data_IF_098829466276
#
_entry.id   IF_098829466276
#
_cell.length_a   1.000
_cell.length_b   1.000
_cell.length_c   1.000
_cell.angle_alpha   90.00
_cell.angle_beta   90.00
_cell.angle_gamma   90.00
#
_symmetry.space_group_name_H-M   'P 1'
#
loop_
_entity.id
_entity.type
_entity.pdbx_description
1 polymer ?
#
# COMPACT_ATOMS: atom_id res chain seq x y z
N UNK A 1 12.68 27.88 -1.72
CA UNK A 1 12.85 26.02 -1.19
C UNK A 1 13.00 25.16 -2.33
N UNK A 2 14.53 24.25 -2.03
CA UNK A 2 14.61 23.59 -3.05
C UNK A 2 14.01 22.16 -3.09
N UNK A 3 13.19 22.43 -4.02
CA UNK A 3 11.80 21.12 -4.29
C UNK A 3 12.80 19.88 -4.60
N UNK A 4 13.87 19.35 -4.20
CA UNK A 4 14.36 18.22 -5.04
C UNK A 4 13.39 17.19 -5.48
N UNK A 5 13.50 16.36 -6.52
CA UNK A 5 12.25 15.68 -6.88
C UNK A 5 12.67 13.86 -5.89
N UNK A 6 11.74 13.15 -5.35
CA UNK A 6 11.04 12.07 -4.31
C UNK A 6 10.75 11.57 -5.11
N UNK A 7 11.00 10.11 -5.68
CA UNK A 7 10.10 9.17 -6.00
C UNK A 7 10.34 8.20 -5.51
N UNK A 8 9.18 7.20 -5.63
CA UNK A 8 8.51 6.00 -4.72
C UNK A 8 8.88 4.93 -5.60
N UNK A 9 9.71 3.83 -4.97
CA UNK A 9 9.26 1.99 -5.47
C UNK A 9 8.32 1.34 -4.33
N UNK A 10 7.04 1.30 -4.18
CA UNK A 10 6.19 0.67 -3.31
C UNK A 10 5.98 -0.96 -3.43
N UNK A 11 6.86 -2.02 -3.49
CA UNK A 11 6.62 -3.33 -4.02
C UNK A 11 5.74 -3.63 -2.44
N UNK A 12 4.45 -4.71 -2.60
CA UNK A 12 3.75 -5.12 -2.09
C UNK A 12 4.32 -6.58 -1.91
N UNK A 13 5.21 -7.73 -0.92
CA UNK A 13 5.60 -8.82 -0.40
C UNK A 13 5.04 -9.69 -0.86
N UNK A 14 3.91 -9.68 -1.40
CA UNK A 14 3.02 -10.91 -2.10
C UNK A 14 2.85 -11.71 -2.89
N UNK A 15 4.73 -11.65 -3.60
CA UNK A 15 5.05 -12.93 -4.30
C UNK A 15 6.37 -12.03 -5.18
N UNK A 16 7.27 -12.99 -6.08
CA UNK A 16 8.41 -12.80 -6.63
C UNK A 16 7.77 -11.39 -7.24
N UNK A 17 9.35 -10.27 -7.29
CA UNK A 17 9.21 -9.66 -8.48
C UNK A 17 9.00 -9.84 -10.25
N UNK A 18 8.09 -9.33 -10.73
CA UNK A 18 8.23 -9.39 -12.07
C UNK A 18 8.59 -8.34 -13.18
N UNK A 19 8.94 -8.72 -14.42
CA UNK A 19 9.28 -7.65 -14.85
C UNK A 19 8.02 -6.18 -14.87
N UNK A 20 6.98 -6.25 -14.69
CA UNK A 20 6.49 -4.92 -14.92
C UNK A 20 6.59 -4.15 -13.41
N UNK A 21 6.82 -4.83 -12.21
CA UNK A 21 7.35 -4.38 -10.98
C UNK A 21 8.68 -3.72 -11.38
N UNK A 22 9.48 -4.22 -11.96
CA UNK A 22 10.75 -3.59 -12.19
C UNK A 22 10.90 -2.60 -12.74
N UNK A 23 10.23 -3.00 -14.33
CA UNK A 23 10.01 -1.64 -15.00
C UNK A 23 9.78 -0.43 -14.23
N UNK A 24 8.36 -0.57 -13.26
CA UNK A 24 8.15 0.62 -12.54
C UNK A 24 9.27 1.10 -11.24
N UNK A 25 10.47 0.29 -11.06
CA UNK A 25 11.18 0.99 -10.22
C UNK A 25 12.39 1.49 -11.03
N UNK A 26 12.54 0.51 -11.93
CA UNK A 26 13.75 1.87 -13.10
C UNK A 26 13.24 2.78 -13.70
N UNK A 27 12.09 3.37 -13.88
CA UNK A 27 11.39 4.22 -14.63
C UNK A 27 11.68 5.59 -12.72
N UNK A 28 11.38 4.73 -11.86
CA UNK A 28 11.48 5.95 -10.66
C UNK A 28 13.00 6.13 -10.60
N UNK A 29 13.64 5.35 -10.69
CA UNK A 29 15.26 5.62 -10.17
C UNK A 29 15.86 6.16 -11.57
N UNK A 30 15.64 6.00 -12.98
CA UNK A 30 15.94 7.13 -14.05
C UNK A 30 15.56 8.57 -13.59
N UNK A 31 14.24 8.96 -13.58
CA UNK A 31 13.89 9.93 -12.83
C UNK A 31 14.33 10.54 -11.64
N UNK A 32 14.67 9.90 -10.83
CA UNK A 32 15.31 10.76 -9.80
C UNK A 32 17.28 10.68 -9.99
N UNK A 33 17.53 9.81 -10.80
CA UNK A 33 18.79 10.30 -11.26
C UNK A 33 19.48 11.36 -12.23
N UNK A 34 18.15 11.82 -13.29
CA UNK A 34 18.40 12.67 -13.85
C UNK A 34 18.13 13.84 -13.06
N UNK A 35 17.12 13.94 -12.33
CA UNK A 35 16.90 14.94 -11.82
C UNK A 35 17.75 15.66 -10.21
N UNK A 36 18.77 14.97 -10.14
CA UNK A 36 19.55 14.66 -8.53
C UNK A 36 19.28 14.72 -7.57
N UNK A 37 17.50 14.08 -7.90
CA UNK A 37 16.77 13.89 -6.85
C UNK A 37 16.67 12.45 -5.65
N UNK A 38 15.94 12.09 -5.19
CA UNK A 38 15.66 10.68 -4.33
C UNK A 38 14.99 9.43 -4.48
N UNK A 39 15.21 8.56 -4.67
CA UNK A 39 14.93 7.04 -5.34
C UNK A 39 14.60 6.78 -3.50
N UNK A 40 13.41 6.52 -3.61
CA UNK A 40 12.90 5.73 -2.06
C UNK A 40 12.36 4.35 -2.19
N UNK A 41 12.43 3.13 -1.73
CA UNK A 41 11.84 1.97 -1.93
C UNK A 41 11.04 1.99 -0.17
N UNK A 42 10.20 1.54 0.08
CA UNK A 42 9.11 1.62 0.85
C UNK A 42 8.14 0.53 0.98
N UNK A 43 8.59 -0.66 1.83
CA UNK A 43 7.61 -2.11 1.87
C UNK A 43 6.32 -1.51 2.04
N UNK A 44 5.67 -2.00 0.90
CA UNK A 44 3.99 -2.62 1.35
C UNK A 44 3.19 -3.50 1.56
N UNK A 45 3.54 -3.87 3.28
CA UNK A 45 3.55 -5.19 3.69
C UNK A 45 2.54 -5.63 4.66
N UNK A 46 1.81 -4.26 4.65
CA UNK A 46 0.20 -4.46 5.17
C UNK A 46 -0.55 -5.87 5.27
N UNK A 47 -0.53 -6.36 4.36
CA UNK A 47 -1.59 -7.57 3.64
C UNK A 47 -0.39 -9.10 4.30
N UNK A 48 -0.54 -9.48 5.63
CA UNK A 48 -0.12 -10.89 5.98
C UNK A 48 -0.42 -11.81 5.11
N UNK A 49 -1.66 -11.52 5.23
CA UNK A 49 -2.58 -12.80 4.45
C UNK A 49 -1.50 -13.59 3.55
N UNK A 50 -1.27 -12.72 2.38
CA UNK A 50 -0.94 -12.83 1.22
C UNK A 50 0.56 -12.54 1.31
N UNK A 51 1.39 -12.17 2.26
CA UNK A 51 2.87 -12.17 2.46
C UNK A 51 3.54 -13.35 1.98
N UNK A 52 4.20 -13.16 1.57
CA UNK A 52 5.32 -14.45 1.07
C UNK A 52 6.56 -14.06 1.33
N UNK A 53 7.06 -15.65 2.72
CA UNK A 53 8.62 -15.52 3.00
C UNK A 53 9.35 -15.33 2.21
N UNK A 54 10.67 -14.09 2.44
CA UNK A 54 11.99 -13.84 2.00
C UNK A 54 11.37 -12.82 0.49
N UNK A 55 10.45 -13.22 0.40
CA UNK A 55 9.92 -12.09 -0.97
C UNK A 55 10.26 -10.14 -0.58
N UNK A 56 10.43 -9.90 0.59
CA UNK A 56 11.45 -8.33 0.58
C UNK A 56 12.73 -8.83 0.14
N UNK A 57 13.63 -9.76 0.81
CA UNK A 57 15.14 -10.18 0.46
C UNK A 57 15.12 -10.38 -1.09
N UNK A 58 14.22 -11.07 -1.60
CA UNK A 58 14.39 -11.38 -3.17
C UNK A 58 13.63 -9.53 -3.76
N UNK A 59 12.93 -9.38 -3.48
CA UNK A 59 12.67 -7.77 -4.25
C UNK A 59 14.04 -6.85 -3.79
N UNK A 60 14.60 -6.52 -2.89
CA UNK A 60 15.61 -5.92 -2.47
C UNK A 60 16.82 -6.78 -3.48
N UNK A 61 16.95 -7.47 -3.36
CA UNK A 61 18.20 -8.34 -4.14
C UNK A 61 17.87 -8.23 -5.67
N UNK A 62 16.62 -7.91 -6.11
CA UNK A 62 16.73 -7.77 -7.45
C UNK A 62 17.09 -6.54 -7.61
N UNK A 63 16.90 -5.40 -6.90
CA UNK A 63 17.51 -4.02 -7.58
C UNK A 63 18.55 -3.90 -7.51
N UNK A 64 19.05 -4.57 -6.21
CA UNK A 64 20.80 -4.56 -6.35
C UNK A 64 21.65 -4.98 -7.52
N UNK A 65 21.03 -6.31 -7.92
CA UNK A 65 21.52 -6.73 -8.96
C UNK A 65 21.01 -6.01 -10.21
N UNK A 66 20.28 -5.68 -10.34
CA UNK A 66 19.65 -4.37 -11.49
C UNK A 66 20.89 -2.95 -11.04
N UNK A 67 21.60 -2.86 -10.27
CA UNK A 67 21.80 -2.04 -10.10
C UNK A 67 21.11 -0.64 -9.93
N UNK A 68 20.18 -0.63 -9.03
CA UNK A 68 18.90 0.32 -8.92
C UNK A 68 19.40 0.31 -7.15
N UNK A 69 20.39 1.34 -6.86
CA UNK A 69 20.94 1.47 -5.60
C UNK A 69 19.18 2.65 -5.42
N UNK A 70 18.92 2.59 -3.55
CA UNK A 70 18.11 3.83 -3.13
C UNK A 70 18.27 4.55 -2.23
N UNK A 71 18.22 5.84 -2.02
CA UNK A 71 18.83 6.71 -1.15
C UNK A 71 18.08 6.31 0.41
N UNK A 72 16.63 6.38 0.31
CA UNK A 72 16.06 5.86 1.34
C UNK A 72 15.35 4.60 1.35
N UNK A 73 15.21 3.63 2.57
CA UNK A 73 14.18 2.96 2.47
C UNK A 73 14.99 1.76 3.51
N UNK A 74 14.64 0.12 3.50
CA UNK A 74 15.09 -0.79 3.86
C UNK A 74 16.31 -0.76 3.73
N UNK A 75 16.90 -1.14 4.79
CA UNK A 75 19.04 -1.59 5.18
C UNK A 75 19.63 0.25 4.64
N UNK A 76 18.82 1.13 4.54
CA UNK A 76 19.56 2.31 4.44
C UNK A 76 19.15 3.42 5.38
N UNK A 77 17.98 3.05 5.67
CA UNK A 77 17.33 4.42 6.84
C UNK A 77 17.12 5.38 5.58
N UNK A 78 16.71 6.86 6.38
CA UNK A 78 16.21 7.55 5.99
C UNK A 78 15.61 8.66 7.00
N UNK A 79 15.42 10.03 6.41
CA UNK A 79 14.58 11.06 7.06
C UNK A 79 13.19 10.79 7.50
N UNK A 80 12.30 10.22 6.90
CA UNK A 80 11.01 10.08 6.63
C UNK A 80 10.87 8.60 7.01
N UNK A 81 11.47 7.55 7.86
CA UNK A 81 10.70 6.48 8.01
C UNK A 81 9.74 6.63 8.72
N UNK A 82 9.02 5.53 9.17
CA UNK A 82 9.66 3.96 9.05
C UNK A 82 9.48 3.41 7.30
N UNK A 83 10.24 2.56 6.71
CA UNK A 83 10.11 2.28 5.44
C UNK A 83 9.68 0.77 5.37
N UNK A 84 9.04 0.53 6.17
CA UNK A 84 7.67 -0.48 6.30
C UNK A 84 6.95 -0.27 6.85
N UNK A 85 5.12 -0.44 5.52
CA UNK A 85 3.89 0.24 6.45
C UNK A 85 3.69 -0.44 7.29
N UNK A 86 3.83 -1.91 7.61
CA UNK A 86 3.44 -2.32 9.02
C UNK A 86 3.73 -1.90 10.05
N UNK A 87 5.11 -1.29 10.00
CA UNK A 87 5.12 -0.28 11.05
C UNK A 87 4.46 1.42 11.74
N UNK A 88 3.97 1.65 10.81
CA UNK A 88 2.46 2.57 10.50
C UNK A 88 1.35 2.43 11.14
N UNK A 89 1.22 1.12 11.75
CA UNK A 89 -0.16 0.34 11.68
C UNK A 89 -1.09 1.68 13.11
N UNK A 90 -0.29 1.92 14.14
CA UNK A 90 -0.35 2.83 15.08
C UNK A 90 -1.28 4.21 14.42
N UNK A 91 -0.46 4.80 13.40
CA UNK A 91 -0.43 5.95 13.13
C UNK A 91 -1.90 5.48 12.35
N UNK A 92 -1.86 4.79 11.09
CA UNK A 92 -3.41 4.06 10.20
C UNK A 92 -4.65 4.69 11.95
N UNK A 93 -4.10 3.96 12.49
CA UNK A 93 -5.51 3.47 13.55
C UNK A 93 -5.79 5.00 14.28
N UNK A 94 -4.78 6.06 14.73
CA UNK A 94 -5.19 7.58 15.01
C UNK A 94 -5.86 7.98 13.60
N UNK A 95 -5.62 8.08 12.28
CA UNK A 95 -6.24 8.83 11.27
C UNK A 95 -7.67 8.38 11.00
N UNK A 96 -7.61 7.21 11.36
CA UNK A 96 -9.28 6.08 10.94
C UNK A 96 -9.85 6.69 12.12
N UNK A 97 -9.69 6.68 13.49
CA UNK A 97 -10.24 7.04 14.76
C UNK A 97 -10.58 8.40 14.20
N UNK A 98 -9.62 9.65 13.92
CA UNK A 98 -9.80 10.81 13.40
C UNK A 98 -10.96 11.12 12.23
N UNK A 99 -11.05 10.27 11.35
CA UNK A 99 -11.78 10.54 10.34
C UNK A 99 -13.26 9.48 10.61
N UNK A 100 -13.57 9.02 11.46
CA UNK A 100 -14.51 8.42 11.89
C UNK A 100 -15.20 9.54 13.29
N UNK A 101 -14.54 10.21 13.81
CA UNK A 101 -14.83 10.86 14.73
C UNK A 101 -15.49 12.46 13.65
N UNK A 102 -14.88 12.73 12.36
CA UNK A 102 -15.27 13.81 11.84
C UNK A 102 -16.26 13.35 11.02
N UNK A 103 -17.07 11.96 10.75
CA UNK A 103 -18.10 12.25 9.81
C UNK A 103 -17.29 11.73 8.53
N UNK A 104 -15.80 11.51 8.37
CA UNK A 104 -15.59 11.13 7.04
C UNK A 104 -15.33 9.58 7.05
N UNK A 105 -15.43 8.80 7.53
CA UNK A 105 -15.38 7.65 7.56
C UNK A 105 -16.28 6.77 8.59
N UNK A 106 -16.88 5.44 8.22
CA UNK A 106 -17.32 4.59 8.82
C UNK A 106 -16.79 3.29 9.07
N UNK A 107 -17.33 2.76 10.29
CA UNK A 107 -17.11 0.84 10.62
C UNK A 107 -17.83 0.37 9.45
N UNK A 108 -17.35 -0.72 9.29
CA UNK A 108 -17.75 -1.79 8.15
C UNK A 108 -18.17 -2.85 9.00
N UNK A 109 -19.40 -3.21 9.07
CA UNK A 109 -19.58 -4.68 9.82
C UNK A 109 -19.84 -5.89 9.16
N UNK A 110 -19.74 -5.97 7.83
CA UNK A 110 -20.01 -6.70 6.41
C UNK A 110 -18.91 -7.91 6.90
N UNK A 111 -19.30 -8.85 6.36
CA UNK A 111 -18.54 -10.34 6.57
C UNK A 111 -17.75 -10.16 5.31
N UNK A 112 -16.85 -10.99 5.14
CA UNK A 112 -16.08 -11.52 3.79
C UNK A 112 -16.61 -11.70 3.00
N UNK A 113 -17.66 -12.74 3.26
CA UNK A 113 -18.05 -13.87 3.06
C UNK A 113 -19.54 -12.63 1.80
N UNK A 114 -20.28 -11.76 2.94
CA UNK A 114 -21.33 -11.07 2.01
C UNK A 114 -20.46 -10.16 1.00
N UNK A 115 -19.26 -9.48 1.15
CA UNK A 115 -18.82 -8.47 0.22
C UNK A 115 -18.55 -9.48 -0.87
N UNK A 116 -17.83 -10.61 -0.99
CA UNK A 116 -17.49 -11.36 -2.12
C UNK A 116 -18.79 -11.88 -2.91
N UNK A 117 -19.82 -12.17 -2.21
CA UNK A 117 -21.89 -13.07 -2.85
C UNK A 117 -22.14 -11.17 -3.18
N UNK A 118 -21.68 -10.14 -2.56
CA UNK A 118 -22.26 -8.82 -3.25
C UNK A 118 -21.75 -8.55 -4.68
N UNK A 119 -20.19 -8.61 -4.36
CA UNK A 119 -19.48 -8.10 -5.85
C UNK A 119 -19.94 -9.60 -7.19
N UNK A 120 -19.88 -10.48 -6.72
CA UNK A 120 -20.54 -11.50 -7.52
C UNK A 120 -21.39 -11.61 -8.50
N UNK A 121 -22.79 -11.03 -7.38
CA UNK A 121 -24.05 -10.64 -7.86
C UNK A 121 -23.85 -9.11 -9.15
N UNK A 122 -23.08 -8.67 -8.48
CA UNK A 122 -23.13 -6.95 -9.32
C UNK A 122 -22.38 -7.52 -10.52
N UNK A 123 -21.10 -8.57 -10.38
CA UNK A 123 -20.59 -9.15 -12.17
C UNK A 123 -21.71 -9.96 -12.98
N UNK A 124 -22.09 -10.97 -12.23
CA UNK A 124 -23.31 -11.45 -13.15
C UNK A 124 -24.49 -10.32 -13.46
N UNK A 125 -24.77 -8.88 -12.92
CA UNK A 125 -25.38 -8.04 -13.41
C UNK A 125 -24.83 -7.09 -14.41
N UNK A 126 -23.47 -7.57 -14.45
CA UNK A 126 -22.51 -6.46 -15.60
C UNK A 126 -22.41 -5.08 -15.18
N UNK A 127 -22.56 -4.98 -13.40
CA UNK A 127 -22.61 -3.81 -13.05
C UNK A 127 -20.75 -3.49 -12.49
N UNK A 128 -20.42 -2.56 -12.16
CA UNK A 128 -19.07 -1.89 -11.82
C UNK A 128 -19.25 -2.77 -9.89
N UNK A 129 -18.31 -3.76 -9.84
CA UNK A 129 -17.83 -4.04 -8.52
C UNK A 129 -18.08 -3.19 -7.80
N UNK A 130 -18.51 -2.68 -6.66
CA UNK A 130 -18.45 -1.18 -5.45
C UNK A 130 -19.39 -2.24 -4.23
N UNK A 131 -19.05 -1.29 -3.24
CA UNK A 131 -19.56 -1.80 -1.80
C UNK A 131 -21.19 -0.46 -1.86
N UNK A 132 -21.77 -1.24 -1.25
CA UNK A 132 -23.11 -0.83 -1.46
C UNK A 132 -23.52 0.27 -0.25
N UNK A 133 -22.55 0.59 0.78
CA UNK A 133 -22.03 1.13 1.73
C UNK A 133 -23.40 1.37 2.79
N UNK A 134 -23.75 -0.48 2.71
CA UNK A 134 -25.16 -0.79 3.85
C UNK A 134 -24.54 -0.35 5.12
N UNK A 135 -23.77 -0.23 6.17
CA UNK A 135 -23.10 0.28 6.84
C UNK A 135 -22.84 1.82 7.22
N UNK A 136 -23.42 2.36 6.78
CA UNK A 136 -22.65 4.04 6.61
C UNK A 136 -24.33 5.10 7.52
N UNK A 137 -25.30 4.20 7.39
CA UNK A 137 -26.41 4.92 8.00
C UNK A 137 -27.06 4.12 9.14
N UNK A 138 -26.24 3.17 9.69
CA UNK A 138 -26.51 1.82 10.37
C UNK A 138 -26.68 2.91 12.06
N UNK A 139 -28.02 2.29 12.97
CA UNK A 139 -27.93 3.15 14.01
C UNK A 139 -26.98 2.37 15.04
N UNK A 140 -27.40 3.08 16.30
CA UNK A 140 -26.21 2.85 17.14
C UNK A 140 -26.57 1.35 17.79
N UNK A 141 -28.03 0.85 17.24
CA UNK A 141 -28.73 -0.26 17.98
C UNK A 141 -28.08 -1.25 16.78
N UNK A 142 -28.15 -1.40 15.34
CA UNK A 142 -27.41 -2.17 14.96
C UNK A 142 -26.02 -2.13 14.59
N UNK A 143 -25.01 -1.49 15.37
CA UNK A 143 -23.35 -1.63 15.15
C UNK A 143 -23.46 -2.33 16.59
N UNK A 144 -24.13 -3.06 17.31
CA UNK A 144 -23.89 -4.05 18.20
C UNK A 144 -23.64 -6.15 17.66
#
# INVERSE_FOLDING_TARGET
MNNSVRVRYAPSPTGYPHVGNIRTALFNWLFARHNGGSFIVRIEDTDVTRSVKDAVETILHGLRWLGLDWDEGPEVSGKYGPYFQSECLNRYHEVAQRLISQGNAYHCYCSSQRLEEMRSEQVKKKLPPGYDRRCRDLSRKERS
#
